data_IF_685787663985
#
_entry.id   IF_685787663985
#
_cell.length_a   1.000
_cell.length_b   1.000
_cell.length_c   1.000
_cell.angle_alpha   90.00
_cell.angle_beta   90.00
_cell.angle_gamma   90.00
#
_symmetry.space_group_name_H-M   'P 1'
#
loop_
_entity.id
_entity.type
_entity.pdbx_description
1 polymer ?
#
# COMPACT_ATOMS: atom_id res chain seq x y z
N UNK A 1 -0.88 3.94 -1.72
CA UNK A 1 -0.68 4.67 -0.70
C UNK A 1 -2.02 4.19 0.47
N UNK A 2 -3.06 4.47 0.15
CA UNK A 2 -4.41 4.02 0.85
C UNK A 2 -4.68 2.73 1.19
N UNK A 3 -4.74 1.68 0.33
CA UNK A 3 -4.56 0.31 0.72
C UNK A 3 -3.27 -0.72 1.46
N UNK A 4 -2.49 0.03 1.10
CA UNK A 4 -0.66 -0.65 2.14
C UNK A 4 -0.87 -0.25 3.39
N UNK A 5 -1.58 1.08 3.50
CA UNK A 5 -1.63 1.94 4.62
C UNK A 5 -2.80 1.22 5.44
N UNK A 6 -3.76 0.58 4.90
CA UNK A 6 -5.27 -0.37 5.60
C UNK A 6 -4.87 -1.36 5.86
N UNK A 7 -3.63 -2.18 5.44
CA UNK A 7 -3.67 -3.84 5.30
C UNK A 7 -2.22 -3.73 6.06
N UNK A 8 -1.02 -2.51 5.75
CA UNK A 8 0.55 -3.17 6.47
C UNK A 8 0.08 -3.49 8.32
N UNK A 9 -1.29 -2.55 9.03
CA UNK A 9 -1.43 -2.80 10.44
C UNK A 9 -1.92 -3.96 10.66
N UNK A 10 -2.77 -4.40 9.99
CA UNK A 10 -3.65 -5.73 10.50
C UNK A 10 -2.23 -7.43 10.19
N UNK A 11 -1.92 -7.12 8.87
CA UNK A 11 -0.57 -7.58 8.40
C UNK A 11 0.47 -8.12 10.21
N UNK A 12 1.32 -6.87 10.46
CA UNK A 12 1.82 -6.38 11.49
C UNK A 12 1.13 -6.48 13.12
N UNK A 13 -0.12 -6.71 13.09
CA UNK A 13 -0.86 -6.75 14.29
C UNK A 13 -0.50 -5.33 15.26
N UNK A 14 -0.59 -4.02 14.55
CA UNK A 14 -0.15 -2.69 15.05
C UNK A 14 -1.04 -2.04 14.71
N UNK A 15 -0.88 -0.89 15.47
CA UNK A 15 -1.83 0.15 15.22
C UNK A 15 -1.78 0.54 13.70
N UNK A 16 -2.64 1.49 13.67
CA UNK A 16 -2.81 1.86 12.02
C UNK A 16 -1.91 3.03 12.05
N UNK A 17 -1.38 4.16 13.28
CA UNK A 17 -0.64 5.26 13.68
C UNK A 17 0.88 4.64 13.87
N UNK A 18 0.83 3.68 13.82
CA UNK A 18 2.50 2.86 13.72
C UNK A 18 3.03 3.29 12.38
N UNK A 19 2.57 2.89 11.62
CA UNK A 19 2.64 2.77 10.33
C UNK A 19 2.71 3.59 9.27
N UNK A 20 3.27 4.56 8.36
CA UNK A 20 2.54 5.72 7.33
C UNK A 20 3.49 5.12 6.19
N UNK A 21 2.26 5.14 5.47
CA UNK A 21 2.67 5.34 3.65
C UNK A 21 2.88 6.37 3.12
N UNK A 22 3.99 7.08 2.29
CA UNK A 22 4.06 8.15 1.58
C UNK A 22 4.49 7.93 -0.08
N UNK A 23 3.70 8.29 -0.90
CA UNK A 23 3.57 8.22 -1.94
C UNK A 23 5.19 9.15 -2.34
N UNK A 24 5.59 9.57 -3.39
CA UNK A 24 6.38 10.41 -4.20
C UNK A 24 6.29 9.89 -5.68
N UNK A 25 5.77 10.43 -6.56
CA UNK A 25 5.76 10.51 -7.61
C UNK A 25 7.31 10.53 -8.77
N UNK A 26 8.48 11.54 -8.12
CA UNK A 26 9.32 11.51 -7.74
C UNK A 26 10.54 11.39 -6.99
N UNK A 27 10.80 10.33 -6.58
CA UNK A 27 11.93 10.16 -5.44
C UNK A 27 13.29 11.08 -5.92
N UNK A 28 14.00 11.93 -4.73
CA UNK A 28 15.08 12.12 -4.68
C UNK A 28 16.35 11.73 -4.94
N UNK A 29 15.90 10.29 -4.30
CA UNK A 29 16.96 8.82 -4.34
C UNK A 29 17.25 8.26 -5.78
N UNK A 30 16.14 7.74 -5.83
CA UNK A 30 15.52 6.61 -7.29
C UNK A 30 15.27 7.89 -8.64
N UNK A 31 14.84 9.00 -8.64
CA UNK A 31 14.48 9.34 -9.60
C UNK A 31 13.28 8.69 -9.97
N UNK A 32 12.83 7.89 -9.10
CA UNK A 32 11.59 7.34 -10.01
C UNK A 32 10.48 6.94 -9.31
N UNK A 33 8.92 6.66 -9.30
CA UNK A 33 8.02 6.74 -8.78
C UNK A 33 8.52 5.72 -7.27
N UNK A 34 7.91 6.55 -6.27
CA UNK A 34 8.34 5.41 -5.02
C UNK A 34 7.11 5.40 -4.14
N UNK A 35 7.11 4.54 -3.08
CA UNK A 35 5.61 4.22 -2.15
C UNK A 35 6.57 3.89 -1.07
N UNK A 36 7.06 5.11 0.03
CA UNK A 36 7.84 4.61 1.27
C UNK A 36 6.75 3.98 2.29
N UNK A 37 7.07 2.67 3.13
CA UNK A 37 6.57 2.46 4.39
C UNK A 37 7.39 3.00 5.18
N UNK A 38 7.26 3.11 6.14
CA UNK A 38 8.14 4.01 7.38
C UNK A 38 7.12 4.20 8.88
N UNK A 39 8.01 3.33 10.12
CA UNK A 39 7.69 3.55 11.36
C UNK A 39 7.22 4.43 11.67
N UNK A 40 6.20 5.10 12.59
CA UNK A 40 6.49 6.56 12.90
C UNK A 40 7.01 6.62 14.56
N UNK A 41 7.33 5.57 15.24
CA UNK A 41 8.03 5.61 16.20
C UNK A 41 9.27 5.94 16.36
N UNK A 42 10.16 7.16 17.07
CA UNK A 42 11.44 7.73 16.99
C UNK A 42 12.42 6.47 17.21
N UNK A 43 13.34 6.55 16.49
CA UNK A 43 14.33 5.49 16.36
C UNK A 43 13.79 4.08 15.42
N UNK A 44 13.11 3.64 15.37
CA UNK A 44 12.19 3.08 14.35
C UNK A 44 11.84 1.53 15.55
N UNK A 45 11.03 0.46 15.30
CA UNK A 45 10.77 -0.53 15.97
C UNK A 45 10.46 -1.70 15.20
N UNK A 46 11.41 -1.48 13.69
CA UNK A 46 11.20 -2.59 12.57
C UNK A 46 10.17 -3.13 12.46
N UNK A 47 8.69 -2.34 12.01
CA UNK A 47 7.65 -2.25 11.65
C UNK A 47 7.59 -3.22 10.22
N UNK A 48 8.49 -1.58 9.24
CA UNK A 48 8.70 -1.53 7.93
C UNK A 48 9.90 -2.37 7.47
N UNK A 49 10.92 -3.00 8.30
CA UNK A 49 11.91 -3.94 8.45
C UNK A 49 11.06 -5.09 7.75
N UNK A 50 10.13 -5.46 9.01
CA UNK A 50 9.48 -6.90 8.85
C UNK A 50 8.48 -6.99 7.47
N UNK A 51 7.79 -5.57 6.90
CA UNK A 51 7.41 -5.81 5.43
C UNK A 51 8.39 -5.38 4.20
N UNK A 52 9.34 -4.99 4.61
CA UNK A 52 10.27 -5.34 3.17
C UNK A 52 10.77 -6.44 3.30
N UNK A 53 11.16 -7.46 4.39
CA UNK A 53 11.47 -8.68 4.41
C UNK A 53 10.51 -9.48 3.52
N UNK A 54 8.90 -8.97 3.76
CA UNK A 54 8.19 -10.44 3.80
C UNK A 54 7.00 -9.18 2.84
N UNK A 55 7.24 -9.01 1.91
CA UNK A 55 6.00 -7.60 0.81
C UNK A 55 4.97 -8.58 -0.09
N UNK A 56 5.38 -9.91 0.10
CA UNK A 56 4.40 -10.56 -1.09
C UNK A 56 3.26 -11.11 -0.44
N UNK A 57 2.54 -11.34 1.15
CA UNK A 57 1.63 -11.38 1.82
C UNK A 57 0.78 -10.50 1.56
N UNK A 58 1.67 -9.36 2.40
CA UNK A 58 0.92 -8.04 2.32
C UNK A 58 0.34 -7.49 0.81
N UNK A 59 0.78 -7.85 0.17
CA UNK A 59 0.93 -6.99 -1.01
C UNK A 59 -0.83 -7.84 -1.80
N UNK A 60 -0.68 -8.99 -1.66
CA UNK A 60 -1.53 -10.25 -1.91
C UNK A 60 -2.93 -10.19 -1.57
N UNK A 61 -2.35 -10.14 -0.24
CA UNK A 61 -4.09 -9.09 0.60
C UNK A 61 -4.53 -7.44 -0.12
N UNK A 62 -3.58 -6.74 0.08
CA UNK A 62 -3.85 -5.59 -0.61
C UNK A 62 -4.92 -5.46 -1.88
N UNK A 63 -4.40 -6.45 -2.77
CA UNK A 63 -4.88 -6.97 -4.11
C UNK A 63 -6.55 -7.77 -3.46
N UNK A 64 -6.49 -8.45 -2.64
CA UNK A 64 -7.48 -9.27 -2.61
C UNK A 64 -8.99 -8.82 -1.82
N UNK A 65 -9.12 -7.13 -0.92
CA UNK A 65 -8.98 -6.48 -0.67
C UNK A 65 -9.80 -5.69 -1.74
N UNK A 66 -9.22 -4.55 -2.52
CA UNK A 66 -9.35 -3.96 -3.34
C UNK A 66 -10.06 -4.77 -5.07
N UNK A 67 -9.95 -5.94 -5.22
CA UNK A 67 -10.84 -6.75 -6.13
C UNK A 67 -12.28 -7.40 -5.52
N UNK A 68 -12.16 -7.59 -4.09
CA UNK A 68 -13.47 -7.67 -3.27
C UNK A 68 -14.54 -6.62 -2.58
N UNK A 69 -14.13 -5.65 -2.93
CA UNK A 69 -14.42 -4.04 -2.50
C UNK A 69 -15.60 -4.13 -3.69
N UNK A 70 -17.09 -3.74 -3.09
CA UNK A 70 -18.12 -3.03 -3.91
C UNK A 70 -18.09 -1.73 -4.86
N UNK A 71 -17.13 -1.36 -4.85
CA UNK A 71 -17.15 0.28 -5.11
C UNK A 71 -16.92 0.04 -6.82
N UNK A 72 -16.99 1.08 -7.63
CA UNK A 72 -16.80 1.55 -8.83
C UNK A 72 -15.13 2.32 -9.11
N UNK A 73 -15.12 3.18 -8.45
CA UNK A 73 -13.84 3.28 -8.43
C UNK A 73 -13.18 4.14 -7.60
N UNK A 74 -13.49 3.98 -6.29
CA UNK A 74 -12.81 3.77 -5.10
C UNK A 74 -13.91 4.63 -3.61
N UNK A 75 -13.62 3.96 -2.63
CA UNK A 75 -13.64 4.44 -1.23
C UNK A 75 -12.58 4.16 -0.60
N UNK A 76 -13.52 5.28 0.89
CA UNK A 76 -12.15 5.11 1.78
C UNK A 76 -11.63 4.13 2.32
N UNK A 77 -12.68 2.69 2.63
CA UNK A 77 -12.21 1.55 3.06
C UNK A 77 -11.11 0.47 1.85
N UNK A 78 -11.19 1.22 0.52
CA UNK A 78 -9.76 0.24 -0.16
C UNK A 78 -8.86 1.44 -0.66
N UNK A 79 -8.91 2.03 -2.24
CA UNK A 79 -7.55 2.60 -2.62
C UNK A 79 -8.13 4.56 -2.44
N UNK A 80 -9.48 4.78 -1.52
CA UNK A 80 -9.39 6.19 -0.99
C UNK A 80 -10.91 6.67 -1.92
N UNK A 81 -11.09 7.73 -1.52
CA UNK A 81 -12.52 8.59 -1.94
C UNK A 81 -12.04 9.05 -3.48
N UNK A 82 -13.22 8.28 -4.21
CA UNK A 82 -12.85 8.71 -6.12
C UNK A 82 -12.74 9.97 -6.61
N UNK A 83 -13.59 11.10 -5.61
CA UNK A 83 -13.32 12.03 -5.91
C UNK A 83 -11.71 12.80 -5.72
N UNK A 84 -10.48 12.23 -4.55
CA UNK A 84 -9.46 12.65 -4.53
C UNK A 84 -8.55 11.49 -5.54
N UNK A 85 -8.96 10.26 -5.89
CA UNK A 85 -8.05 9.70 -6.22
C UNK A 85 -8.64 9.69 -7.85
N UNK A 86 -9.11 10.21 -8.08
CA UNK A 86 -9.63 9.93 -9.51
C UNK A 86 -10.76 8.74 -10.02
N UNK A 87 -11.45 8.49 -11.20
CA UNK A 87 -12.61 7.29 -11.61
C UNK A 87 -11.93 6.26 -11.72
N UNK A 88 -11.30 6.04 -12.49
CA UNK A 88 -9.88 4.81 -12.64
C UNK A 88 -9.18 4.18 -11.59
N UNK A 89 -9.34 5.19 -9.94
CA UNK A 89 -8.09 4.64 -9.21
C UNK A 89 -8.16 3.03 -8.95
N UNK A 90 -9.66 2.51 -8.77
CA UNK A 90 -9.45 1.09 -8.54
C UNK A 90 -8.50 0.24 -9.87
N UNK A 91 -9.00 0.95 -10.72
CA UNK A 91 -8.53 -0.20 -11.79
C UNK A 91 -6.86 -0.50 -12.22
N UNK A 92 -6.27 0.86 -12.21
CA UNK A 92 -5.04 1.15 -11.96
C UNK A 92 -4.43 0.61 -11.01
N UNK A 93 -4.69 0.79 -9.82
CA UNK A 93 -4.71 0.06 -8.87
C UNK A 93 -4.26 -1.23 -8.20
N UNK A 94 -5.20 -2.13 -9.09
CA UNK A 94 -5.50 -3.58 -9.17
C UNK A 94 -4.09 -4.22 -10.05
N UNK A 95 -4.09 -2.89 -11.32
CA UNK A 95 -3.12 -3.70 -12.22
C UNK A 95 -1.49 -3.37 -11.56
N UNK A 96 -1.21 -2.53 -11.16
CA UNK A 96 0.23 -2.03 -10.11
C UNK A 96 0.30 -3.21 -9.23
N UNK A 97 -0.78 -3.66 -8.31
CA UNK A 97 -0.59 -4.71 -7.19
C UNK A 97 -0.29 -5.99 -8.08
N UNK A 98 -1.01 -6.08 -9.04
CA UNK A 98 -0.61 -7.24 -9.73
C UNK A 98 0.45 -7.40 -10.08
N UNK A 99 0.97 -5.86 -10.78
CA UNK A 99 2.75 -5.84 -11.29
C UNK A 99 3.28 -6.23 -10.10
N UNK A 100 3.48 -5.80 -8.31
CA UNK A 100 4.10 -5.65 -7.89
C UNK A 100 4.33 -7.35 -7.50
N UNK A 101 2.78 -8.32 -7.45
CA UNK A 101 3.43 -9.20 -6.78
C UNK A 101 4.09 -10.45 -7.83
N UNK A 102 3.75 -9.84 -9.47
CA UNK A 102 4.50 -10.63 -10.31
C UNK A 102 6.05 -10.51 -9.90
N UNK A 103 6.30 -8.57 -9.79
CA UNK A 103 7.96 -8.47 -9.73
C UNK A 103 8.59 -9.36 -8.38
N UNK A 104 7.78 -9.50 -7.16
CA UNK A 104 7.95 -9.98 -6.05
C UNK A 104 8.20 -11.55 -5.90
N UNK A 105 7.61 -11.77 -7.04
CA UNK A 105 7.19 -13.90 -7.47
C UNK A 105 8.78 -14.38 -7.75
N UNK A 106 10.16 -13.60 -7.79
CA UNK A 106 11.71 -14.03 -8.35
C UNK A 106 12.35 -14.30 -6.99
#
# INVERSE_FOLDING_TARGET
ANVLHNIAPVYLMCDPSDIRAFPMIKSPFSQLPALYLYDTYPGGIGLSFKLFNNPKPVVAACLELVQGCGCKSGCPSCVGPALEVGENAKAHATELLQFLIRQFAI
#
